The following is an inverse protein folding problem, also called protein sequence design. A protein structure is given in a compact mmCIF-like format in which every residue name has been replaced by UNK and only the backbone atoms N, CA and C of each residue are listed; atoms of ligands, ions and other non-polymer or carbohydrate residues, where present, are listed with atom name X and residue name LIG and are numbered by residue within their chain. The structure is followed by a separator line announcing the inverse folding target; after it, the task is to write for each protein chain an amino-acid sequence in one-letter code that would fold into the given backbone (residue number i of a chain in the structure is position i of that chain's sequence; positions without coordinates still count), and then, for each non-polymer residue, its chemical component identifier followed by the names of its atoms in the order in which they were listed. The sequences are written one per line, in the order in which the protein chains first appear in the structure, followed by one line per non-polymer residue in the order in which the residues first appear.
data_IF_343406905090
#
_entry.id   IF_343406905090
#
_cell.length_a   1.000
_cell.length_b   1.000
_cell.length_c   1.000
_cell.angle_alpha   90.00
_cell.angle_beta   90.00
_cell.angle_gamma   90.00
#
_symmetry.space_group_name_H-M   'P 1'
#
loop_
_entity.id
_entity.type
_entity.pdbx_description
1 polymer ?
#
# COMPACT_ATOMS: atom_id res chain seq x y z
N UNK A 1 5.06 -92.95 14.20
CA UNK A 1 4.41 -91.87 15.33
C UNK A 1 5.02 -91.11 16.05
N UNK A 2 5.20 -89.73 15.18
CA UNK A 2 6.03 -89.01 15.07
C UNK A 2 6.22 -87.83 14.01
N UNK A 3 5.55 -86.74 14.67
CA UNK A 3 5.53 -85.56 14.03
C UNK A 3 6.26 -84.57 14.97
N UNK A 4 7.35 -83.89 14.52
CA UNK A 4 8.57 -82.94 14.66
C UNK A 4 7.96 -81.58 13.97
N UNK A 5 7.34 -81.00 14.82
CA UNK A 5 6.56 -79.37 14.63
C UNK A 5 7.55 -78.61 14.75
N UNK A 6 8.12 -77.69 13.32
CA UNK A 6 9.31 -77.05 13.32
C UNK A 6 8.27 -75.58 13.15
N UNK A 7 8.72 -74.96 14.06
CA UNK A 7 8.47 -73.34 14.54
C UNK A 7 9.43 -72.67 13.31
N UNK A 8 8.19 -72.43 12.45
CA UNK A 8 8.73 -70.71 11.28
C UNK A 8 8.77 -69.42 12.15
N UNK A 9 10.11 -69.18 12.53
CA UNK A 9 10.33 -67.53 12.62
C UNK A 9 9.50 -66.52 11.97
N UNK A 10 8.94 -66.14 11.52
CA UNK A 10 8.85 -64.93 10.21
C UNK A 10 9.00 -63.64 10.72
N UNK A 11 10.08 -63.27 10.22
CA UNK A 11 9.94 -61.88 10.73
C UNK A 11 9.50 -60.89 10.00
N UNK A 12 8.59 -59.90 10.62
CA UNK A 12 8.10 -59.04 10.24
C UNK A 12 8.98 -57.45 10.06
N UNK A 13 9.42 -57.50 8.63
CA UNK A 13 10.32 -55.70 8.12
C UNK A 13 8.96 -55.11 8.16
N UNK A 14 8.90 -54.31 9.17
CA UNK A 14 8.48 -52.75 8.98
C UNK A 14 8.82 -52.25 7.58
N UNK A 15 9.33 -52.19 6.54
CA UNK A 15 8.84 -51.03 5.79
C UNK A 15 8.60 -49.20 6.04
N UNK A 16 9.48 -48.86 6.42
CA UNK A 16 8.90 -47.06 6.88
C UNK A 16 9.19 -46.17 5.92
N UNK A 17 7.91 -45.95 5.32
CA UNK A 17 7.94 -45.04 4.38
C UNK A 17 8.25 -44.25 4.79
N UNK A 18 9.47 -43.12 4.41
CA UNK A 18 9.67 -41.99 5.06
C UNK A 18 9.18 -41.19 3.94
N UNK A 19 7.90 -40.58 4.33
CA UNK A 19 7.47 -39.57 3.36
C UNK A 19 8.59 -38.16 3.22
N UNK A 20 8.18 -37.78 1.92
CA UNK A 20 9.15 -36.72 1.49
C UNK A 20 8.68 -35.79 2.17
N UNK A 21 9.67 -34.98 2.94
CA UNK A 21 9.51 -33.39 3.46
C UNK A 21 8.74 -32.98 1.69
N UNK A 22 7.83 -32.38 1.66
CA UNK A 22 7.78 -31.65 0.80
C UNK A 22 8.59 -30.62 0.71
N UNK A 23 9.85 -30.39 -0.57
CA UNK A 23 10.03 -28.91 -1.17
C UNK A 23 9.58 -28.14 -1.37
N UNK A 24 10.15 -26.94 -0.67
CA UNK A 24 9.18 -25.76 -0.59
C UNK A 24 8.06 -25.53 -1.67
N UNK A 25 7.09 -25.02 -0.93
CA UNK A 25 6.22 -24.21 -1.83
C UNK A 25 6.50 -23.84 -3.15
N UNK A 26 6.13 -23.87 -4.37
CA UNK A 26 6.76 -23.37 -5.56
C UNK A 26 6.94 -21.80 -5.46
N UNK A 27 7.41 -20.34 -5.39
CA UNK A 27 7.11 -19.00 -5.70
C UNK A 27 5.87 -19.80 -6.44
N UNK A 28 4.74 -18.98 -6.25
CA UNK A 28 3.88 -19.00 -7.10
C UNK A 28 4.19 -17.93 -8.57
N UNK A 29 3.97 -18.49 -9.86
CA UNK A 29 4.52 -18.15 -11.23
C UNK A 29 4.19 -16.67 -10.99
N UNK A 30 4.94 -16.01 -10.84
CA UNK A 30 4.96 -14.39 -10.93
C UNK A 30 3.76 -13.59 -12.27
N UNK A 31 2.98 -12.77 -11.94
CA UNK A 31 1.89 -12.62 -12.74
C UNK A 31 3.05 -11.98 -13.51
N UNK A 32 1.73 -11.76 -15.22
CA UNK A 32 2.60 -11.33 -15.99
C UNK A 32 1.69 -10.17 -16.42
N UNK A 33 2.36 -8.43 -16.18
CA UNK A 33 2.01 -7.02 -16.00
C UNK A 33 0.24 -7.12 -17.36
N UNK A 34 -0.40 -6.96 -16.75
CA UNK A 34 -1.67 -6.79 -17.62
C UNK A 34 -1.06 -5.12 -19.10
N UNK A 35 -1.54 -5.88 -20.54
CA UNK A 35 -1.20 -5.18 -21.54
C UNK A 35 -2.03 -3.68 -21.18
N UNK A 36 -0.54 -2.60 -20.94
CA UNK A 36 -1.45 -1.03 -21.47
C UNK A 36 -1.92 -0.46 -22.29
N UNK A 37 -2.64 -0.07 -22.36
CA UNK A 37 -3.05 0.77 -23.43
C UNK A 37 -2.37 2.14 -23.05
N UNK A 38 -1.73 2.13 -24.30
CA UNK A 38 -0.42 3.32 -24.42
C UNK A 38 -1.29 4.68 -24.04
N UNK A 39 -0.99 5.33 -22.32
CA UNK A 39 -1.10 6.59 -22.03
C UNK A 39 -0.01 7.23 -21.50
N UNK A 40 -0.43 8.60 -21.90
CA UNK A 40 0.32 9.69 -22.02
C UNK A 40 0.00 10.58 -20.16
N UNK A 41 -0.58 9.89 -19.91
CA UNK A 41 -0.69 10.55 -18.29
C UNK A 41 -0.01 9.54 -17.08
N UNK A 42 0.33 9.72 -15.88
CA UNK A 42 0.79 9.01 -14.79
C UNK A 42 -0.51 8.65 -13.56
N UNK A 43 -0.57 6.98 -13.75
CA UNK A 43 -1.21 6.77 -12.20
C UNK A 43 -1.04 6.56 -11.24
N UNK A 44 -1.69 6.76 -10.33
CA UNK A 44 -1.32 7.04 -8.33
C UNK A 44 -2.49 6.05 -8.00
N UNK A 45 -1.85 4.72 -7.67
CA UNK A 45 -2.48 4.31 -6.72
C UNK A 45 -2.45 4.31 -5.06
N UNK A 46 -2.96 4.59 -3.85
CA UNK A 46 -3.35 4.76 -2.63
C UNK A 46 -4.18 4.32 -1.67
N UNK A 47 -3.20 3.25 -1.14
CA UNK A 47 -3.71 2.59 0.08
C UNK A 47 -3.94 3.50 1.62
N UNK A 48 -5.35 3.88 1.83
CA UNK A 48 -5.13 4.32 3.20
C UNK A 48 -6.07 3.01 3.95
N UNK A 49 -5.22 2.77 5.08
CA UNK A 49 -5.57 2.38 5.88
C UNK A 49 -6.29 2.98 7.31
N UNK A 50 -8.03 2.93 7.63
CA UNK A 50 -8.53 3.43 8.00
C UNK A 50 -7.67 3.37 9.55
N UNK A 51 -8.09 4.34 10.26
CA UNK A 51 -7.57 4.33 11.94
C UNK A 51 -8.60 3.70 12.56
N UNK A 52 -8.63 2.89 13.72
CA UNK A 52 -9.63 2.03 13.83
C UNK A 52 -8.71 1.91 15.54
N UNK A 53 -9.51 2.32 16.29
CA UNK A 53 -9.14 2.37 18.07
C UNK A 53 -8.62 0.86 18.74
N UNK A 54 -10.20 0.17 17.62
CA UNK A 54 -10.48 -1.38 18.09
C UNK A 54 -9.33 -2.30 17.80
N UNK A 55 -8.59 -2.51 16.72
CA UNK A 55 -8.02 -3.48 15.58
C UNK A 55 -6.45 -2.97 15.79
N UNK A 56 -6.36 -1.50 16.08
CA UNK A 56 -4.82 -1.66 16.05
C UNK A 56 -4.34 -1.00 17.38
N UNK A 57 -2.89 -0.79 17.09
CA UNK A 57 -2.29 -1.02 18.45
C UNK A 57 -1.75 0.64 18.54
N UNK A 58 -2.72 1.92 17.91
CA UNK A 58 -2.92 2.84 17.83
C UNK A 58 -3.00 3.89 19.50
N UNK A 59 -2.47 4.80 19.84
CA UNK A 59 -3.24 5.67 20.28
C UNK A 59 -4.37 5.99 20.30
N UNK A 60 -5.30 5.75 21.87
CA UNK A 60 -6.81 5.95 21.35
C UNK A 60 -7.21 7.66 20.86
N UNK A 61 -7.93 7.71 19.21
CA UNK A 61 -8.20 9.09 19.47
C UNK A 61 -9.85 9.03 19.61
N UNK A 62 -10.38 9.89 19.13
CA UNK A 62 -12.09 10.36 19.82
C UNK A 62 -12.89 8.93 19.11
N UNK A 63 -13.56 8.32 19.37
CA UNK A 63 -14.15 7.01 18.97
C UNK A 63 -14.70 7.51 17.61
N UNK A 64 -15.41 8.95 17.72
CA UNK A 64 -15.34 9.01 15.86
C UNK A 64 -15.03 8.83 14.85
N UNK A 65 -13.75 9.05 15.10
CA UNK A 65 -12.51 9.15 14.19
C UNK A 65 -12.25 8.29 14.30
N UNK A 66 -11.37 7.12 15.08
CA UNK A 66 -11.21 5.97 15.00
C UNK A 66 -11.77 5.09 15.04
N UNK A 67 -13.02 4.67 14.34
CA UNK A 67 -13.74 3.65 13.84
C UNK A 67 -13.73 3.59 12.10
N UNK A 68 -12.67 2.40 12.43
CA UNK A 68 -12.45 1.80 10.99
C UNK A 68 -13.10 1.10 10.26
N UNK A 69 -14.41 1.39 10.63
CA UNK A 69 -16.08 1.03 9.50
C UNK A 69 -16.63 2.38 8.93
N UNK A 70 -15.96 3.60 9.32
CA UNK A 70 -17.16 4.48 9.76
C UNK A 70 -15.97 5.68 8.51
N UNK A 71 -15.83 5.77 7.21
CA UNK A 71 -14.96 6.56 6.61
C UNK A 71 -15.64 7.55 6.20
N UNK A 72 -16.81 8.12 7.18
CA UNK A 72 -17.62 9.84 6.35
C UNK A 72 -16.94 10.28 7.73
N UNK A 73 -16.39 9.83 8.89
CA UNK A 73 -15.54 10.47 9.76
C UNK A 73 -14.43 10.31 10.47
N UNK A 74 -13.49 9.23 9.50
CA UNK A 74 -12.33 8.72 9.99
C UNK A 74 -11.06 9.24 9.95
N UNK A 75 -10.57 9.15 10.80
CA UNK A 75 -9.28 10.46 10.83
C UNK A 75 -8.38 10.25 9.93
N UNK A 76 -8.35 9.64 8.78
CA UNK A 76 -7.42 9.26 7.42
C UNK A 76 -8.48 9.39 6.54
N UNK A 77 -9.85 9.79 6.33
CA UNK A 77 -10.46 9.74 5.55
C UNK A 77 -11.66 10.89 5.19
N UNK A 78 -12.50 11.34 6.34
CA UNK A 78 -13.09 11.92 6.11
C UNK A 78 -13.30 13.01 6.46
N UNK A 79 -12.32 13.34 7.66
CA UNK A 79 -11.63 14.53 8.54
C UNK A 79 -11.31 15.17 7.62
N UNK A 80 -11.11 16.92 7.84
CA UNK A 80 -10.64 18.19 6.72
C UNK A 80 -9.25 17.64 6.20
N UNK A 81 -8.79 16.88 7.22
CA UNK A 81 -7.22 16.50 6.66
C UNK A 81 -7.06 15.13 5.91
N UNK A 82 -7.95 14.51 5.94
CA UNK A 82 -8.17 12.98 5.24
C UNK A 82 -8.48 13.06 4.15
N UNK A 83 -7.96 11.96 3.05
CA UNK A 83 -8.06 11.75 1.74
C UNK A 83 -8.78 12.25 1.08
N UNK A 84 -9.84 11.69 1.43
CA UNK A 84 -11.42 11.88 0.83
C UNK A 84 -11.82 13.59 1.16
N UNK A 85 -11.84 14.36 2.39
CA UNK A 85 -12.19 15.71 2.55
C UNK A 85 -11.05 16.45 1.67
N UNK A 86 -9.97 16.10 1.81
CA UNK A 86 -8.92 16.96 1.42
C UNK A 86 -8.91 17.04 -0.04
N UNK A 87 -8.78 16.01 -1.22
CA UNK A 87 -8.66 15.84 -2.37
C UNK A 87 -9.92 16.87 -2.77
N UNK A 88 -11.14 16.90 -2.21
CA UNK A 88 -12.43 16.86 -3.04
C UNK A 88 -12.25 18.57 -2.65
N UNK A 89 -11.51 18.92 -1.91
CA UNK A 89 -11.91 20.42 -1.76
C UNK A 89 -10.33 21.06 -2.14
N UNK A 90 -9.38 20.41 -3.28
CA UNK A 90 -8.41 20.74 -4.10
C UNK A 90 -8.88 21.21 -4.98
N UNK A 91 -8.01 22.50 -5.29
CA UNK A 91 -8.38 22.83 -6.84
C UNK A 91 -7.73 22.49 -8.02
N UNK A 92 -6.53 21.83 -7.91
CA UNK A 92 -6.05 20.98 -8.86
C UNK A 92 -6.47 19.68 -9.44
N UNK A 93 -7.66 18.96 -8.15
CA UNK A 93 -8.25 18.45 -8.31
C UNK A 93 -9.28 17.97 -9.05
N UNK A 94 -9.71 16.86 -9.71
CA UNK A 94 -11.44 16.77 -10.16
C UNK A 94 -11.58 15.68 -9.79
N UNK A 95 -12.85 15.35 -9.06
CA UNK A 95 -13.03 13.56 -8.84
C UNK A 95 -13.78 13.32 -9.96
N UNK A 96 -13.86 11.94 -10.60
CA UNK A 96 -14.51 11.43 -11.32
C UNK A 96 -15.02 10.82 -10.71
N UNK A 97 -15.00 9.83 -9.74
CA UNK A 97 -15.72 8.87 -9.55
C UNK A 97 -15.69 8.96 -7.61
N UNK A 98 -17.01 7.95 -6.98
CA UNK A 98 -16.54 7.91 -5.38
C UNK A 98 -17.85 6.42 -5.32
N UNK A 99 -17.33 5.50 -5.02
CA UNK A 99 -18.23 4.32 -4.65
C UNK A 99 -17.47 3.20 -4.01
N UNK A 100 -18.27 1.93 -3.93
CA UNK A 100 -17.95 1.02 -3.01
C UNK A 100 -16.90 -0.01 -4.08
N UNK A 101 -16.07 -0.74 -3.90
CA UNK A 101 -15.59 -1.60 -4.73
C UNK A 101 -16.10 -2.98 -5.51
N UNK A 102 -16.52 -3.84 -5.94
CA UNK A 102 -17.02 -4.82 -6.25
C UNK A 102 -16.50 -5.85 -5.97
N UNK A 103 -16.44 -6.69 -4.92
CA UNK A 103 -15.89 -8.24 -4.72
C UNK A 103 -14.67 -7.88 -3.77
N UNK A 104 -14.24 -6.49 -3.01
CA UNK A 104 -13.71 -5.94 -2.13
C UNK A 104 -14.42 -5.67 -0.77
N UNK A 105 -15.01 -5.81 0.00
CA UNK A 105 -15.63 -5.74 0.89
C UNK A 105 -14.93 -5.31 2.03
N UNK A 106 -13.02 -5.32 1.94
CA UNK A 106 -12.19 -4.84 2.94
C UNK A 106 -12.18 -3.64 2.34
N UNK A 107 -12.01 -2.80 0.69
CA UNK A 107 -12.20 -1.70 0.51
C UNK A 107 -13.37 -0.86 0.68
N UNK A 108 -13.52 -0.04 1.97
CA UNK A 108 -15.21 1.09 2.08
C UNK A 108 -15.70 1.86 1.05
N UNK A 109 -14.53 2.78 0.62
CA UNK A 109 -14.95 3.53 -0.85
C UNK A 109 -13.27 3.75 -1.89
N UNK A 110 -13.52 3.27 -2.71
CA UNK A 110 -12.64 4.02 -3.43
C UNK A 110 -12.72 5.26 -4.40
N UNK A 111 -12.11 6.22 -3.74
CA UNK A 111 -11.85 7.33 -5.19
C UNK A 111 -10.93 7.49 -6.31
N UNK A 112 -11.54 8.27 -7.11
CA UNK A 112 -11.07 8.60 -8.40
C UNK A 112 -11.08 10.04 -8.19
N UNK A 113 -9.51 10.19 -8.89
CA UNK A 113 -9.49 12.22 -8.78
C UNK A 113 -8.25 11.93 -10.35
N UNK A 114 -8.78 12.84 -10.90
CA UNK A 114 -7.76 13.61 -12.00
C UNK A 114 -7.03 15.02 -11.97
N UNK A 115 -6.29 14.81 -12.04
CA UNK A 115 -5.63 16.12 -12.13
C UNK A 115 -5.48 17.20 -13.20
N UNK A 116 -6.03 18.51 -12.87
CA UNK A 116 -6.66 19.46 -14.06
C UNK A 116 -5.79 19.81 -15.10
N UNK A 117 -4.05 19.48 -14.76
CA UNK A 117 -3.36 20.13 -15.15
C UNK A 117 -2.55 18.91 -15.99
N UNK A 118 -1.90 17.65 -15.75
CA UNK A 118 -0.76 16.72 -15.99
C UNK A 118 -2.35 15.49 -16.67
N UNK A 119 -3.56 15.69 -16.23
CA UNK A 119 -4.76 14.66 -16.37
C UNK A 119 -3.96 13.37 -15.69
N UNK A 120 -3.20 13.44 -14.57
CA UNK A 120 -2.62 12.31 -13.76
C UNK A 120 -3.67 11.91 -13.00
N UNK A 121 -4.24 10.26 -13.09
CA UNK A 121 -5.08 9.47 -12.30
C UNK A 121 -4.48 9.52 -10.65
N UNK A 122 -5.40 9.59 -9.76
CA UNK A 122 -5.16 9.26 -8.67
C UNK A 122 -6.41 8.30 -8.07
N UNK A 123 -6.07 7.39 -7.76
CA UNK A 123 -6.91 6.14 -7.28
C UNK A 123 -6.76 6.40 -5.76
N UNK A 124 -7.67 6.47 -4.70
CA UNK A 124 -7.51 5.79 -3.38
C UNK A 124 -9.05 5.38 -2.59
N UNK A 125 -7.78 4.34 -1.99
CA UNK A 125 -8.80 3.18 -1.41
C UNK A 125 -8.45 3.47 0.14
N UNK A 126 -10.18 3.30 0.74
CA UNK A 126 -10.52 3.15 1.98
C UNK A 126 -10.14 2.08 2.64
N UNK A 127 -9.31 1.44 3.02
CA UNK A 127 -9.22 0.43 3.67
C UNK A 127 -10.18 0.49 4.99
N UNK A 128 -10.98 -0.54 5.78
CA UNK A 128 -11.35 -0.78 6.74
C UNK A 128 -10.70 -1.07 7.96
N UNK A 129 -10.42 -0.58 8.78
CA UNK A 129 -9.11 -0.64 9.51
C UNK A 129 -8.93 -1.54 10.69
N UNK A 130 -10.08 -2.74 10.80
CA UNK A 130 -9.58 -4.21 10.60
C UNK A 130 -9.04 -5.15 9.82
N UNK A 131 -8.64 -4.47 8.35
CA UNK A 131 -8.25 -4.66 7.38
C UNK A 131 -6.26 -4.55 7.17
N UNK A 132 -6.00 -3.62 8.23
CA UNK A 132 -4.51 -3.15 7.95
C UNK A 132 -3.86 -4.24 7.13
N UNK A 133 -3.59 -5.27 7.74
CA UNK A 133 -2.70 -6.21 7.72
C UNK A 133 -2.98 -6.60 5.70
N UNK A 134 -4.12 -6.92 5.92
CA UNK A 134 -4.27 -7.55 4.41
C UNK A 134 -3.68 -5.79 3.52
N UNK A 135 -4.22 -4.59 3.92
CA UNK A 135 -3.90 -3.64 2.88
C UNK A 135 -2.62 -3.36 2.91
N UNK A 136 -1.25 -3.58 3.82
CA UNK A 136 -0.18 -3.66 3.83
C UNK A 136 0.42 -4.93 3.23
N UNK A 137 -0.24 -5.59 3.01
CA UNK A 137 0.23 -7.13 2.24
C UNK A 137 -0.16 -6.45 0.69
N UNK A 138 -1.09 -6.01 0.25
CA UNK A 138 -1.38 -5.78 -1.16
C UNK A 138 -0.68 -4.48 -1.69
N UNK A 139 -0.52 -3.49 -0.45
CA UNK A 139 0.72 -2.61 -0.70
C UNK A 139 2.11 -3.34 -1.41
N UNK A 140 2.40 -3.87 -0.25
CA UNK A 140 4.05 -4.72 -0.41
C UNK A 140 3.58 -5.63 -1.79
N UNK A 141 2.73 -6.65 -2.30
CA UNK A 141 2.64 -7.14 -3.36
C UNK A 141 2.63 -6.17 -4.41
N UNK A 142 1.82 -5.52 -4.69
CA UNK A 142 1.80 -4.02 -5.78
C UNK A 142 3.16 -3.32 -5.92
N UNK A 143 3.99 -3.10 -4.60
CA UNK A 143 5.24 -2.36 -4.88
C UNK A 143 5.99 -3.77 -5.85
N UNK A 144 6.47 -4.79 -5.24
CA UNK A 144 6.71 -6.16 -5.93
C UNK A 144 6.29 -6.71 -7.20
N UNK A 145 5.60 -5.84 -8.01
CA UNK A 145 4.84 -5.85 -9.06
C UNK A 145 3.88 -7.25 -8.96
N UNK A 146 3.69 -7.97 -8.07
CA UNK A 146 2.70 -9.05 -8.10
C UNK A 146 1.13 -9.32 -7.44
N UNK A 147 0.91 -7.78 -7.63
CA UNK A 147 -0.64 -7.92 -7.83
C UNK A 147 -0.85 -6.80 -9.25
N UNK A 148 -2.02 -6.64 -9.88
CA UNK A 148 -2.26 -5.91 -10.34
C UNK A 148 -3.89 -5.90 -10.41
N UNK A 149 -4.56 -4.79 -10.92
CA UNK A 149 -6.16 -4.53 -11.36
C UNK A 149 -6.17 -3.66 -12.21
N UNK A 150 -7.32 -4.02 -13.08
CA UNK A 150 -7.38 -3.20 -14.47
C UNK A 150 -9.07 -2.43 -13.81
N UNK A 151 -8.85 -1.30 -13.39
CA UNK A 151 -9.88 -0.33 -13.59
C UNK A 151 -9.83 0.52 -14.69
N UNK A 152 -11.29 0.59 -15.05
CA UNK A 152 -12.42 1.25 -15.70
C UNK A 152 -12.64 2.43 -15.00
N UNK A 153 -12.92 3.44 -15.97
CA UNK A 153 -12.71 4.96 -15.19
C UNK A 153 -13.75 5.62 -16.18
N UNK A 154 -14.45 6.73 -16.44
CA UNK A 154 -14.68 7.31 -17.21
C UNK A 154 -14.53 9.43 -16.90
N UNK A 155 -14.68 9.99 -18.22
CA UNK A 155 -14.13 11.18 -17.80
C UNK A 155 -14.75 11.71 -19.11
N UNK A 156 -14.55 13.13 -19.26
CA UNK A 156 -14.94 13.82 -20.66
C UNK A 156 -14.95 13.01 -21.83
N UNK A 157 -13.80 12.54 -21.77
CA UNK A 157 -13.32 11.77 -23.59
C UNK A 157 -14.18 10.19 -23.29
N UNK A 158 -14.66 9.87 -22.33
CA UNK A 158 -14.99 8.66 -22.48
C UNK A 158 -15.04 7.55 -21.46
N UNK A 159 -15.06 6.17 -21.58
CA UNK A 159 -14.45 4.96 -21.17
C UNK A 159 -12.73 4.89 -21.11
N UNK A 160 -12.40 4.61 -19.94
CA UNK A 160 -10.81 4.32 -19.88
C UNK A 160 -10.65 3.27 -19.21
N UNK A 161 -9.29 2.40 -19.88
CA UNK A 161 -9.10 1.36 -18.96
C UNK A 161 -7.34 1.59 -18.41
N UNK A 162 -6.91 1.58 -17.47
CA UNK A 162 -5.40 1.66 -17.17
C UNK A 162 -5.40 0.67 -15.57
N UNK A 163 -4.30 0.22 -15.58
CA UNK A 163 -3.76 -0.73 -14.31
C UNK A 163 -3.14 -0.12 -13.01
N UNK A 164 -4.14 -0.28 -11.64
CA UNK A 164 -3.60 0.27 -10.69
C UNK A 164 -2.50 -1.00 -10.10
N UNK A 165 -2.71 -0.85 -8.79
CA UNK A 165 -1.35 -1.68 -7.98
C UNK A 165 0.02 -1.87 -8.48
N UNK A 166 0.23 -3.03 -9.04
CA UNK A 166 2.15 -3.13 -9.53
C UNK A 166 1.69 -2.33 -10.90
N UNK A 167 0.61 -1.93 -11.59
CA UNK A 167 0.08 -1.22 -12.90
C UNK A 167 0.85 0.27 -12.47
N UNK A 168 0.47 1.02 -11.49
CA UNK A 168 1.12 2.22 -11.44
C UNK A 168 2.29 2.68 -11.27
N UNK A 169 2.51 4.09 -11.74
CA UNK A 169 3.56 4.59 -11.74
C UNK A 169 4.13 5.30 -10.31
N UNK A 170 3.11 5.40 -9.23
CA UNK A 170 3.31 5.96 -7.67
C UNK A 170 2.23 5.22 -7.09
N UNK A 171 2.94 4.45 -5.69
CA UNK A 171 1.72 3.78 -4.76
C UNK A 171 2.58 4.45 -3.52
N UNK A 172 1.36 4.86 -2.72
CA UNK A 172 1.04 5.52 -1.58
C UNK A 172 0.41 4.87 -0.50
N UNK A 173 1.23 4.60 0.40
CA UNK A 173 0.27 4.36 2.06
C UNK A 173 0.26 5.15 2.91
N UNK A 174 -1.29 5.52 3.37
CA UNK A 174 -1.32 6.74 4.63
C UNK A 174 -1.98 5.89 5.62
N UNK A 175 -1.88 5.98 6.71
CA UNK A 175 -2.21 5.66 8.02
C UNK A 175 -1.65 5.12 9.11
N UNK A 176 -1.97 3.96 9.94
CA UNK A 176 -0.88 3.54 10.80
C UNK A 176 -0.05 2.42 10.30
N UNK A 177 1.18 2.31 11.21
CA UNK A 177 2.13 1.78 10.73
C UNK A 177 2.08 0.44 11.73
N UNK A 178 1.21 -0.44 10.44
CA UNK A 178 0.34 -2.15 11.30
C UNK A 178 2.01 -3.16 11.34
N UNK A 179 2.92 -2.83 10.13
CA UNK A 179 4.26 -3.62 10.88
C UNK A 179 5.07 -2.97 12.20
N UNK A 180 4.70 -2.21 12.94
CA UNK A 180 5.33 -2.14 14.13
C UNK A 180 4.91 -3.25 15.29
N UNK A 181 3.43 -3.74 14.84
CA UNK A 181 2.35 -4.93 15.23
C UNK A 181 2.55 -6.18 14.73
N UNK A 182 3.02 -6.20 13.87
CA UNK A 182 3.22 -7.63 12.75
C UNK A 182 4.29 -7.24 11.86
N UNK A 183 4.41 -8.77 11.77
CA UNK A 183 5.53 -8.92 10.31
C UNK A 183 4.87 -9.60 8.69
N UNK A 184 5.69 -8.82 7.84
CA UNK A 184 5.21 -9.79 6.29
C UNK A 184 6.74 -10.15 6.19
N UNK A 185 6.77 -11.20 4.83
CA UNK A 185 7.72 -11.20 4.37
C UNK A 185 8.28 -10.43 3.18
N UNK A 186 9.37 -9.84 2.81
CA UNK A 186 9.58 -9.09 1.86
C UNK A 186 9.64 -10.32 0.64
N UNK A 187 9.34 -9.26 -0.56
CA UNK A 187 8.84 -10.00 -1.62
C UNK A 187 9.58 -9.20 -3.19
N UNK A 188 10.16 -10.05 -3.45
CA UNK A 188 11.59 -9.81 -4.90
C UNK A 188 10.68 -9.28 -5.88
N UNK A 189 11.39 -8.25 -6.45
CA UNK A 189 10.52 -7.87 -7.97
C UNK A 189 10.43 -8.81 -8.65
N UNK A 190 9.15 -8.98 -9.57
CA UNK A 190 8.66 -9.69 -10.48
C UNK A 190 9.90 -9.39 -11.57
N UNK A 191 10.32 -9.97 -12.41
CA UNK A 191 11.06 -10.17 -12.90
C UNK A 191 10.30 -9.28 -14.89
N UNK A 192 9.39 -10.03 -14.46
CA UNK A 192 8.33 -9.53 -15.44
C UNK A 192 7.64 -8.19 -15.77
N UNK A 193 8.08 -7.48 -14.71
CA UNK A 193 7.20 -6.05 -14.49
C UNK A 193 8.90 -5.07 -15.53
N UNK A 194 8.24 -4.49 -16.10
CA UNK A 194 9.12 -3.52 -16.70
C UNK A 194 9.27 -1.74 -16.14
N UNK A 195 8.28 -1.68 -15.73
CA UNK A 195 8.02 -0.31 -15.84
C UNK A 195 8.87 0.12 -14.20
N UNK A 196 9.01 1.44 -14.36
CA UNK A 196 9.69 1.75 -12.67
C UNK A 196 8.00 2.31 -11.67
N UNK A 197 8.56 1.94 -10.00
CA UNK A 197 7.44 2.59 -9.45
C UNK A 197 7.96 3.16 -8.62
N UNK A 198 7.72 4.58 -8.09
CA UNK A 198 7.36 5.53 -7.08
C UNK A 198 7.10 4.77 -5.83
N UNK A 199 7.50 5.04 -4.65
CA UNK A 199 6.69 5.04 -3.50
C UNK A 199 6.79 5.95 -2.84
N UNK A 200 5.76 6.07 -1.55
CA UNK A 200 5.27 7.56 -0.66
C UNK A 200 4.72 6.24 0.41
N UNK A 201 5.68 6.20 1.53
CA UNK A 201 4.98 5.98 2.54
C UNK A 201 4.90 6.80 3.61
N UNK A 202 3.52 7.16 4.15
CA UNK A 202 3.21 7.83 5.10
C UNK A 202 2.77 7.34 6.86
N UNK A 203 3.21 6.72 7.37
CA UNK A 203 2.79 6.46 8.72
C UNK A 203 4.25 6.66 9.83
N UNK A 204 4.10 6.05 10.85
CA UNK A 204 5.02 6.54 12.22
C UNK A 204 6.25 5.46 11.63
N UNK A 205 7.46 5.74 11.30
CA UNK A 205 8.89 5.35 11.58
C UNK A 205 8.87 4.54 9.88
N UNK A 206 8.12 5.25 8.85
CA UNK A 206 8.36 4.03 7.94
C UNK A 206 9.46 3.84 7.08
N UNK A 207 10.24 4.60 7.60
CA UNK A 207 11.71 4.10 6.59
C UNK A 207 12.49 2.51 7.27
N UNK A 208 12.07 3.00 8.72
CA UNK A 208 12.61 1.59 9.48
C UNK A 208 12.08 0.61 8.85
N UNK A 209 10.56 0.61 9.20
CA UNK A 209 9.77 -0.74 8.89
C UNK A 209 9.71 -1.46 7.64
N UNK A 210 9.20 -0.58 6.53
CA UNK A 210 9.02 -0.34 5.15
C UNK A 210 10.45 -0.59 4.28
N UNK A 211 11.42 -0.04 4.41
CA UNK A 211 12.63 -0.23 3.69
C UNK A 211 13.05 -1.68 3.47
N UNK A 212 12.90 -2.38 4.32
CA UNK A 212 13.20 -4.16 4.36
C UNK A 212 11.99 -4.49 3.11
N UNK A 213 10.83 -4.09 2.91
CA UNK A 213 9.95 -4.68 2.10
C UNK A 213 10.25 -3.44 0.85
N UNK A 214 11.00 -2.66 0.38
CA UNK A 214 10.42 -1.43 -0.49
C UNK A 214 11.94 -2.11 -1.80
N UNK A 215 13.24 -2.43 -0.54
CA UNK A 215 14.28 -2.48 -1.43
C UNK A 215 14.29 -3.73 -1.99
N UNK A 216 14.10 -4.92 -1.76
CA UNK A 216 13.91 -6.31 -2.91
C UNK A 216 12.66 -5.82 -3.85
N UNK A 217 11.70 -5.14 -3.54
CA UNK A 217 10.69 -5.05 -4.63
C UNK A 217 10.71 -4.12 -5.74
N UNK A 218 12.33 -3.49 -5.78
CA UNK A 218 13.13 -2.89 -6.77
C UNK A 218 11.63 -1.65 -7.01
N UNK A 219 11.34 -1.27 -5.68
CA UNK A 219 10.31 0.43 -5.54
C UNK A 219 11.19 1.20 -5.32
N UNK A 220 10.96 2.40 -6.19
CA UNK A 220 12.01 4.01 -5.69
C UNK A 220 11.28 4.31 -4.60
N UNK A 221 11.40 4.70 -3.42
CA UNK A 221 11.25 5.70 -2.37
C UNK A 221 11.45 6.76 -2.49
N UNK A 222 10.26 7.60 -2.44
CA UNK A 222 10.15 9.07 -2.80
C UNK A 222 9.85 9.88 -1.48
N UNK A 223 9.30 9.64 -0.39
CA UNK A 223 9.32 10.21 0.78
C UNK A 223 9.16 8.65 2.16
N UNK A 224 9.45 8.99 2.77
CA UNK A 224 9.45 7.90 4.08
C UNK A 224 9.13 8.94 5.45
N UNK A 225 8.98 8.52 6.68
CA UNK A 225 9.36 8.94 7.68
C UNK A 225 10.31 8.48 8.60
N UNK A 226 10.96 8.94 9.19
CA UNK A 226 12.09 8.76 10.02
C UNK A 226 11.78 8.67 11.60
N UNK A 227 10.58 9.11 12.10
CA UNK A 227 9.63 9.57 13.35
C UNK A 227 8.20 9.06 13.21
N UNK A 228 7.78 9.17 14.60
CA UNK A 228 6.01 9.43 15.14
C UNK A 228 5.73 10.21 14.34
N UNK A 229 4.67 10.62 13.39
CA UNK A 229 4.07 11.39 12.98
C UNK A 229 2.20 11.00 12.78
N UNK A 230 1.75 12.38 12.24
CA UNK A 230 0.02 12.55 11.82
C UNK A 230 -0.04 12.16 10.51
N UNK A 231 -0.18 11.40 9.83
CA UNK A 231 -0.32 11.33 8.29
C UNK A 231 -1.35 11.70 7.62
N UNK A 232 -1.65 12.71 7.54
CA UNK A 232 -2.37 13.56 6.62
C UNK A 232 -2.71 13.22 5.10
N UNK A 233 -3.49 13.21 4.18
CA UNK A 233 -3.35 13.52 3.27
C UNK A 233 -2.60 14.60 2.33
N UNK A 234 -2.42 15.90 3.32
CA UNK A 234 -1.76 17.01 2.69
C UNK A 234 -0.63 17.13 2.84
N UNK A 235 -0.10 16.16 3.22
CA UNK A 235 1.52 15.37 2.66
C UNK A 235 1.48 14.98 1.88
N UNK A 236 0.56 13.84 1.19
CA UNK A 236 0.60 13.65 0.06
C UNK A 236 0.47 13.98 -1.08
N UNK A 237 -0.41 15.38 -0.79
CA UNK A 237 -0.92 16.12 -1.85
C UNK A 237 0.14 17.03 -2.18
N UNK A 238 0.90 17.58 -1.29
CA UNK A 238 1.89 18.35 -1.54
C UNK A 238 3.20 17.77 -2.39
N UNK A 239 3.13 16.04 -1.86
CA UNK A 239 4.57 15.67 -2.86
C UNK A 239 3.79 14.81 -4.04
N UNK A 240 2.83 14.55 -4.21
CA UNK A 240 2.05 14.46 -5.37
C UNK A 240 2.54 15.79 -6.79
N UNK A 241 2.10 16.97 -6.09
CA UNK A 241 2.74 18.22 -6.64
C UNK A 241 4.19 18.50 -7.22
N UNK A 242 5.22 17.85 -6.38
CA UNK A 242 6.80 17.85 -6.62
C UNK A 242 6.45 17.26 -6.91
N UNK A 243 6.38 16.10 -7.04
CA UNK A 243 6.81 14.36 -8.03
C UNK A 243 6.61 14.59 -9.88
N UNK A 244 5.44 15.35 -9.79
CA UNK A 244 4.82 15.98 -11.21
C UNK A 244 5.36 16.49 -11.62
N UNK A 245 6.36 17.61 -10.99
CA UNK A 245 7.09 18.38 -11.48
C UNK A 245 8.92 17.61 -11.99
N UNK A 246 8.70 16.78 -11.20
CA UNK A 246 9.83 15.96 -11.29
C UNK A 246 11.21 16.44 -10.90
N UNK A 247 10.51 16.47 -9.29
CA UNK A 247 11.67 17.21 -8.34
C UNK A 247 12.32 15.80 -7.61
N UNK A 248 13.31 16.15 -7.20
CA UNK A 248 13.85 15.39 -6.82
C UNK A 248 13.39 15.02 -4.90
N UNK A 249 14.10 13.82 -4.40
CA UNK A 249 13.63 13.37 -3.26
C UNK A 249 14.15 13.80 -1.86
N UNK A 250 15.78 14.98 -2.21
CA UNK A 250 15.67 16.37 -1.06
C UNK A 250 14.36 17.34 -1.43
N UNK A 251 13.61 17.73 -2.22
CA UNK A 251 12.72 18.79 -2.89
C UNK A 251 11.51 17.97 -2.59
N UNK A 252 11.11 16.86 -2.22
CA UNK A 252 10.17 16.35 -2.18
C UNK A 252 10.21 16.12 -0.61
N UNK A 253 11.10 15.70 -0.16
CA UNK A 253 10.92 15.84 1.53
C UNK A 253 10.79 17.28 2.29
N UNK A 254 11.56 17.71 1.26
CA UNK A 254 11.25 19.64 1.83
C UNK A 254 9.49 19.67 1.76
N UNK A 255 9.00 19.24 0.50
CA UNK A 255 7.62 19.76 0.57
C UNK A 255 6.75 18.75 1.62
N UNK A 256 7.25 17.42 1.79
CA UNK A 256 6.59 16.71 2.98
C UNK A 256 6.24 17.51 4.30
N UNK A 257 7.84 18.01 4.62
CA UNK A 257 8.56 18.50 5.83
C UNK A 257 7.23 20.11 6.20
N UNK A 258 7.25 21.07 4.69
CA UNK A 258 6.45 22.34 4.39
C UNK A 258 5.17 22.03 4.96
N UNK A 259 4.37 20.57 4.46
CA UNK A 259 3.08 20.72 4.16
C UNK A 259 2.87 20.24 6.11
N UNK A 260 3.58 19.33 6.37
CA UNK A 260 3.57 19.00 8.00
C UNK A 260 3.92 20.39 8.87
N UNK A 261 4.79 21.06 8.70
CA UNK A 261 4.97 22.31 9.19
C UNK A 261 3.67 23.10 9.51
N UNK A 262 2.95 23.24 8.40
CA UNK A 262 1.95 24.20 8.57
C UNK A 262 0.80 23.40 8.71
N UNK A 263 0.46 22.20 9.12
CA UNK A 263 -0.62 21.47 9.99
C UNK A 263 -0.40 21.26 11.38
N UNK A 264 0.84 20.98 11.82
CA UNK A 264 1.23 21.41 12.93
C UNK A 264 1.77 21.78 13.50
N UNK A 265 1.63 23.54 13.16
CA UNK A 265 1.75 25.02 13.45
C UNK A 265 3.00 24.50 14.40
N UNK A 266 4.16 23.91 13.37
CA UNK A 266 5.91 24.14 13.81
C UNK A 266 7.03 24.65 12.80
N UNK A 267 7.97 24.75 12.88
CA UNK A 267 8.89 24.96 11.88
C UNK A 267 9.14 24.48 11.15
N UNK A 268 9.11 24.39 9.73
CA UNK A 268 9.84 23.58 8.78
C UNK A 268 11.16 22.46 9.35
N UNK A 269 12.17 23.41 9.69
CA UNK A 269 13.48 22.81 10.02
C UNK A 269 13.01 21.88 11.18
N UNK A 270 11.97 22.22 12.36
CA UNK A 270 11.60 20.90 12.99
C UNK A 270 10.62 19.69 12.27
N UNK A 271 10.14 20.04 11.49
CA UNK A 271 9.51 19.18 10.44
C UNK A 271 10.18 18.09 9.85
N UNK A 272 11.51 18.78 9.08
CA UNK A 272 12.27 17.85 8.14
C UNK A 272 13.04 16.63 9.38
N UNK A 273 12.83 16.56 10.22
CA UNK A 273 13.26 15.53 11.66
C UNK A 273 12.10 14.34 11.45
N UNK A 274 10.84 14.65 10.73
CA UNK A 274 9.79 13.33 10.36
C UNK A 274 10.24 13.08 9.81
N UNK A 275 10.59 13.44 8.18
CA UNK A 275 10.74 12.76 6.81
C UNK A 275 12.21 12.36 7.18
N UNK A 276 12.31 10.80 6.74
CA UNK A 276 13.50 10.91 6.40
C UNK A 276 14.61 11.06 4.98
N UNK A 277 15.68 11.05 5.47
CA UNK A 277 16.39 11.57 3.93
C UNK A 277 16.72 10.42 3.19
N UNK A 278 16.18 10.32 2.00
CA UNK A 278 16.68 9.50 0.89
C UNK A 278 17.70 9.24 0.17
N UNK A 279 18.65 8.11 -0.39
CA UNK A 279 19.35 8.55 -1.19
C UNK A 279 18.88 9.00 -2.53
#
# INVERSE_FOLDING_TARGET
MTFRLTALLIAITASVVLTSCDKGAAAADNPQPPQESGRDFNVIHTYVALCDNESQGIAPVPAKIGNGDDPANNLYWGCSDGSRAYFSKSKLWTRLSAGKTKDQPQILERLIFQHKKSRTLLVIDAWRGSSIQPCIQEFCQSLAGQKYETLTFKDDKGEHQVNIAGGADMLAFIGHNGLMEFSLPALPANPNRKQAVSAVVLCCKSQHFFAKHIAPSGAKPKVMTASNMYPGAFILHDVIEGWLKNEDETKLRLRAAKAYARNQNISTKSALNVFAPLP
#
